data_IF_829919044774
#
_entry.id   IF_829919044774
#
_cell.length_a   1.000
_cell.length_b   1.000
_cell.length_c   1.000
_cell.angle_alpha   90.00
_cell.angle_beta   90.00
_cell.angle_gamma   90.00
#
_symmetry.space_group_name_H-M   'P 1'
#
loop_
_entity.id
_entity.type
_entity.pdbx_description
1 polymer ?
#
# COMPACT_ATOMS: atom_id res chain seq x y z
N UNK A 1 -4.94 -3.30 21.57
CA UNK A 1 -3.89 -3.11 19.46
C UNK A 1 -2.27 -2.55 20.31
N UNK A 2 -1.39 -3.34 20.42
CA UNK A 2 0.13 -3.05 20.38
C UNK A 2 0.19 -1.77 19.46
N UNK A 3 0.76 -0.79 19.71
CA UNK A 3 1.72 -0.13 19.08
C UNK A 3 2.99 -0.79 18.61
N UNK A 4 3.89 -0.17 17.66
CA UNK A 4 4.86 -0.60 17.19
C UNK A 4 6.35 0.35 17.95
N UNK A 5 6.73 -0.41 19.02
CA UNK A 5 7.66 0.18 19.33
C UNK A 5 9.11 0.29 18.86
N UNK A 6 10.25 1.17 19.15
CA UNK A 6 11.55 1.32 18.68
C UNK A 6 12.28 0.09 19.65
N UNK A 7 12.83 -0.82 19.16
CA UNK A 7 13.97 -1.59 19.82
C UNK A 7 15.00 -1.96 19.17
N UNK A 8 16.09 -2.58 20.27
CA UNK A 8 17.15 -3.07 19.71
C UNK A 8 17.04 -4.04 18.53
N UNK A 9 18.07 -3.85 16.90
CA UNK A 9 17.76 -5.08 16.09
C UNK A 9 17.69 -6.06 16.72
N UNK A 10 18.60 -6.87 17.91
CA UNK A 10 18.96 -8.08 18.26
C UNK A 10 17.67 -8.16 19.09
N UNK A 11 16.83 -7.45 20.12
CA UNK A 11 15.58 -7.81 20.63
C UNK A 11 14.65 -8.49 19.53
N UNK A 12 14.57 -7.50 18.18
CA UNK A 12 13.80 -7.62 17.61
C UNK A 12 13.86 -8.91 16.06
N UNK A 13 14.85 -10.20 17.24
CA UNK A 13 15.63 -11.28 16.20
C UNK A 13 15.80 -10.59 14.74
N UNK A 14 16.69 -9.63 14.92
CA UNK A 14 17.06 -9.19 13.26
C UNK A 14 18.35 -8.85 13.61
N UNK A 15 19.26 -9.35 12.55
CA UNK A 15 20.55 -9.48 12.38
C UNK A 15 21.05 -8.14 11.85
N UNK A 16 22.24 -7.28 12.71
CA UNK A 16 22.18 -5.94 12.51
C UNK A 16 23.78 -5.93 11.39
N UNK A 17 24.43 -6.64 11.29
CA UNK A 17 24.98 -6.99 9.89
C UNK A 17 24.34 -6.53 8.89
N UNK A 18 23.35 -7.49 8.56
CA UNK A 18 22.70 -7.89 7.27
C UNK A 18 21.33 -6.45 7.01
N UNK A 19 21.14 -5.45 8.77
CA UNK A 19 20.09 -4.25 8.21
C UNK A 19 21.65 -3.44 7.42
N UNK A 20 22.75 -3.09 8.23
CA UNK A 20 23.72 -2.62 7.47
C UNK A 20 24.20 -2.39 6.09
N UNK A 21 23.34 -3.83 5.29
CA UNK A 21 23.76 -4.21 3.94
C UNK A 21 22.57 -3.12 3.32
N UNK A 22 21.51 -3.32 3.80
CA UNK A 22 19.92 -2.42 3.46
C UNK A 22 20.31 -0.97 3.38
N UNK A 23 21.00 -0.71 4.86
CA UNK A 23 21.13 0.74 4.74
C UNK A 23 22.27 1.08 3.08
N UNK A 24 23.07 0.44 3.04
CA UNK A 24 23.86 0.57 1.94
C UNK A 24 23.40 0.34 0.74
N UNK A 25 22.65 -0.46 0.37
CA UNK A 25 22.26 -0.84 -0.54
C UNK A 25 20.90 0.70 -1.33
N UNK A 26 20.13 1.06 -0.49
CA UNK A 26 19.89 1.89 -0.55
C UNK A 26 20.18 3.52 -0.50
N UNK A 27 21.45 3.72 0.01
CA UNK A 27 22.22 4.56 -0.17
C UNK A 27 22.67 4.73 -1.44
N UNK A 28 23.27 3.99 -1.89
CA UNK A 28 23.11 3.23 -3.53
C UNK A 28 22.44 3.82 -4.29
N UNK A 29 21.79 3.28 -4.01
CA UNK A 29 20.24 4.04 -5.38
C UNK A 29 20.28 5.68 -5.21
N UNK A 30 20.06 6.51 -3.85
CA UNK A 30 19.72 7.46 -3.24
C UNK A 30 21.49 8.61 -4.03
N UNK A 31 22.48 7.77 -3.45
CA UNK A 31 24.12 8.68 -4.74
C UNK A 31 23.61 8.68 -5.99
N UNK A 32 23.27 7.23 -7.04
CA UNK A 32 23.32 7.51 -8.04
C UNK A 32 21.93 7.95 -8.61
N UNK A 33 21.24 8.92 -7.82
CA UNK A 33 20.51 9.58 -8.17
C UNK A 33 19.05 8.87 -8.90
N UNK A 34 18.87 7.36 -8.69
CA UNK A 34 18.09 6.73 -8.81
C UNK A 34 16.40 6.92 -7.79
N UNK A 35 17.03 7.41 -6.96
CA UNK A 35 16.06 7.64 -6.10
C UNK A 35 15.85 8.70 -5.30
N UNK A 36 14.98 9.93 -4.72
CA UNK A 36 15.10 11.09 -4.33
C UNK A 36 15.60 10.71 -3.32
N UNK A 37 14.72 9.99 -2.64
CA UNK A 37 14.67 9.71 -1.20
C UNK A 37 13.94 8.58 -0.66
N UNK A 38 14.20 7.89 0.19
CA UNK A 38 13.08 7.09 0.90
C UNK A 38 13.39 6.65 2.54
N UNK A 39 12.24 5.73 3.06
CA UNK A 39 12.29 5.10 4.15
C UNK A 39 12.32 3.73 3.91
N UNK A 40 12.91 3.15 4.93
CA UNK A 40 12.58 1.82 5.01
C UNK A 40 12.36 1.72 6.74
N UNK A 41 11.64 0.64 7.14
CA UNK A 41 10.89 0.05 7.82
C UNK A 41 11.11 -1.47 8.03
N UNK A 42 11.87 -2.27 9.28
CA UNK A 42 11.49 -3.38 9.37
C UNK A 42 11.32 -3.45 10.86
N UNK A 43 10.05 -4.44 11.19
CA UNK A 43 9.82 -4.98 12.41
C UNK A 43 9.43 -6.37 12.59
N UNK A 44 9.40 -6.78 13.56
CA UNK A 44 9.27 -8.34 14.21
C UNK A 44 8.28 -8.04 15.23
N UNK A 45 6.87 -9.01 14.97
CA UNK A 45 6.55 -8.89 16.10
C UNK A 45 5.32 -7.12 16.40
N UNK A 46 6.31 -6.67 17.11
CA UNK A 46 5.88 -5.36 18.42
C UNK A 46 7.08 -4.21 17.56
N UNK A 47 7.86 -5.59 16.90
CA UNK A 47 9.13 -4.49 17.76
C UNK A 47 9.95 -4.05 16.29
N UNK A 48 10.25 -2.74 16.30
CA UNK A 48 10.76 -1.81 15.11
C UNK A 48 12.12 -2.16 15.57
N UNK A 49 12.81 -3.36 14.75
CA UNK A 49 13.95 -3.13 15.12
C UNK A 49 15.36 -2.57 13.74
N UNK A 50 14.47 -1.78 13.06
CA UNK A 50 15.05 -0.94 11.54
C UNK A 50 14.11 0.29 11.09
N UNK A 51 14.35 1.66 11.59
CA UNK A 51 13.52 2.58 10.49
C UNK A 51 14.84 3.58 10.11
N UNK A 52 15.13 3.40 8.79
CA UNK A 52 16.18 4.66 8.39
C UNK A 52 15.37 5.52 7.12
N UNK A 53 15.77 7.00 7.64
CA UNK A 53 15.26 7.94 6.17
C UNK A 53 16.81 7.86 5.87
N UNK A 54 16.58 7.99 4.21
CA UNK A 54 17.54 8.32 3.26
C UNK A 54 17.11 9.71 2.01
N UNK A 55 18.54 10.51 1.80
CA UNK A 55 18.05 11.50 0.59
C UNK A 55 17.12 12.78 1.07
N UNK A 56 16.34 13.35 0.13
CA UNK A 56 15.48 14.31 -0.07
C UNK A 56 14.11 14.06 0.07
N UNK A 57 12.79 14.78 0.24
CA UNK A 57 11.36 14.32 0.53
C UNK A 57 11.35 16.02 -0.86
N UNK A 58 12.17 16.33 -0.80
CA UNK A 58 12.05 17.80 -1.79
C UNK A 58 13.23 17.97 -2.24
N UNK A 59 13.75 17.49 -3.93
CA UNK A 59 14.90 17.92 -4.42
C UNK A 59 14.82 19.67 -4.60
N UNK A 60 13.23 20.00 -5.14
CA UNK A 60 14.05 21.93 -5.93
C UNK A 60 14.18 22.52 -4.58
N UNK A 61 13.88 22.04 -3.68
CA UNK A 61 13.97 22.81 -2.15
C UNK A 61 14.69 22.76 -1.20
N UNK A 62 15.53 21.31 -1.69
CA UNK A 62 16.79 20.68 -1.16
C UNK A 62 16.31 20.66 0.68
N UNK A 63 15.15 19.68 0.62
CA UNK A 63 14.52 19.62 1.94
C UNK A 63 14.92 17.93 2.29
N UNK A 64 15.92 17.72 3.54
CA UNK A 64 15.93 16.50 3.70
C UNK A 64 15.04 15.66 3.94
N UNK A 65 15.12 13.97 4.04
CA UNK A 65 14.13 13.49 4.36
C UNK A 65 13.50 13.49 5.72
N UNK A 66 12.59 13.98 6.51
CA UNK A 66 12.22 13.65 7.72
C UNK A 66 11.45 12.16 8.23
N UNK A 67 11.43 11.44 9.27
CA UNK A 67 10.73 10.46 9.92
C UNK A 67 9.12 10.50 9.94
N UNK A 68 8.51 11.95 9.69
CA UNK A 68 7.19 12.01 9.90
C UNK A 68 6.64 12.83 8.14
N UNK A 69 7.68 12.25 7.01
CA UNK A 69 7.43 12.43 5.61
C UNK A 69 6.65 12.02 5.66
N UNK A 70 5.49 12.67 4.90
CA UNK A 70 4.01 11.96 4.49
C UNK A 70 4.27 11.48 2.93
N UNK A 71 4.39 10.40 2.38
CA UNK A 71 4.23 10.37 0.81
C UNK A 71 2.93 9.80 0.63
N UNK A 72 2.74 9.86 -0.89
CA UNK A 72 1.53 10.09 -1.48
C UNK A 72 1.94 7.94 -1.95
N UNK A 73 1.14 6.94 -1.36
CA UNK A 73 1.33 5.70 -1.36
C UNK A 73 0.62 4.70 -2.45
N UNK A 74 -0.41 5.72 -3.14
CA UNK A 74 -0.87 4.84 -4.63
C UNK A 74 -1.73 3.85 -3.74
N UNK A 75 -1.26 2.71 -4.97
CA UNK A 75 -2.26 1.69 -4.62
C UNK A 75 -2.17 0.80 -3.60
N UNK A 76 -1.14 1.17 -2.97
CA UNK A 76 -0.33 0.80 -1.13
C UNK A 76 -1.71 1.18 -0.04
N UNK A 77 -2.95 2.19 -0.61
CA UNK A 77 -4.13 2.37 0.26
C UNK A 77 -4.95 1.03 -0.12
N UNK A 78 -5.19 0.41 -1.28
CA UNK A 78 -6.09 -0.82 -0.92
C UNK A 78 -6.18 -1.69 0.01
N UNK A 79 -4.63 -1.84 0.35
CA UNK A 79 -5.28 -3.27 2.08
C UNK A 79 -5.92 -2.48 3.10
N UNK A 80 -5.57 -0.68 3.19
CA UNK A 80 -6.32 0.20 4.28
C UNK A 80 -8.01 -0.14 4.27
N UNK A 81 -7.82 -0.16 2.77
CA UNK A 81 -9.62 0.13 2.24
C UNK A 81 -9.96 -1.41 2.50
N UNK A 82 -9.40 -2.70 2.06
CA UNK A 82 -9.86 -4.10 2.22
C UNK A 82 -10.01 -4.21 3.75
N UNK A 83 -9.59 -3.86 5.14
CA UNK A 83 -9.54 -3.90 6.04
C UNK A 83 -10.70 -3.05 6.85
N UNK A 84 -10.66 -2.04 6.15
CA UNK A 84 -12.03 -1.63 6.58
C UNK A 84 -13.40 -1.84 6.17
N UNK A 85 -13.29 -2.45 4.68
CA UNK A 85 -14.30 -3.37 4.31
C UNK A 85 -14.57 -4.23 5.14
N UNK A 86 -13.62 -5.50 5.39
CA UNK A 86 -13.40 -6.97 6.36
C UNK A 86 -14.23 -6.57 7.75
N UNK A 87 -13.66 -5.45 8.60
CA UNK A 87 -14.67 -4.92 9.58
C UNK A 87 -15.81 -5.31 9.50
N UNK A 88 -16.35 -4.20 8.05
CA UNK A 88 -18.09 -4.01 7.91
C UNK A 88 -18.66 -5.49 7.83
N UNK A 89 -17.65 -6.54 7.29
CA UNK A 89 -18.27 -8.21 6.59
C UNK A 89 -17.99 -8.69 8.46
N UNK A 90 -17.19 -8.47 9.03
CA UNK A 90 -16.87 -9.04 10.66
C UNK A 90 -18.41 -8.87 11.01
N UNK A 91 -19.25 -7.33 11.06
CA UNK A 91 -19.83 -7.06 11.84
C UNK A 91 -21.28 -7.19 10.77
N UNK A 92 -21.54 -8.06 10.14
CA UNK A 92 -22.46 -8.36 9.55
C UNK A 92 -23.43 -7.83 8.44
N UNK A 93 -22.48 -6.83 7.78
CA UNK A 93 -23.11 -5.69 7.47
C UNK A 93 -23.41 -5.85 6.23
N UNK A 94 -22.90 -7.15 5.22
CA UNK A 94 -22.89 -7.06 3.71
C UNK A 94 -21.83 -8.96 4.02
N UNK A 95 -22.21 -9.16 2.78
CA UNK A 95 -21.55 -10.90 2.70
C UNK A 95 -20.43 -10.15 1.46
N UNK A 96 -19.60 -11.08 1.28
CA UNK A 96 -18.93 -11.42 0.56
C UNK A 96 -19.13 -11.51 -0.90
N UNK A 97 -20.41 -12.51 -1.40
CA UNK A 97 -20.99 -13.28 -2.34
C UNK A 97 -22.66 -12.04 -2.54
N UNK A 98 -22.42 -10.87 -1.61
CA UNK A 98 -23.59 -9.75 -1.93
C UNK A 98 -23.52 -9.46 -3.47
N UNK A 99 -24.51 -9.15 -4.21
CA UNK A 99 -24.26 -8.58 -5.87
C UNK A 99 -24.04 -7.02 -5.04
N UNK A 100 -23.10 -6.39 -6.06
CA UNK A 100 -22.62 -5.13 -5.35
C UNK A 100 -23.46 -4.37 -6.00
N UNK A 101 -24.61 -4.34 -6.44
CA UNK A 101 -25.78 -3.46 -6.92
C UNK A 101 -26.44 -3.29 -5.71
N UNK A 102 -26.13 -4.33 -4.98
CA UNK A 102 -27.25 -3.83 -3.26
C UNK A 102 -26.85 -2.43 -2.74
N UNK A 103 -25.88 -1.85 -2.85
CA UNK A 103 -24.88 -0.93 -2.31
C UNK A 103 -24.65 0.07 -3.26
N UNK A 104 -24.54 -0.76 -4.41
CA UNK A 104 -24.28 0.64 -5.50
C UNK A 104 -25.70 0.11 -6.85
N UNK A 105 -26.33 0.89 -7.26
CA UNK A 105 -27.52 0.41 -7.21
C UNK A 105 -27.22 0.56 -9.35
N UNK A 106 -26.37 1.75 -9.63
CA UNK A 106 -25.70 2.09 -10.71
C UNK A 106 -24.77 0.97 -11.44
N UNK A 107 -25.08 -0.32 -10.93
CA UNK A 107 -23.91 -1.85 -11.02
C UNK A 107 -25.04 -2.75 -11.85
N UNK A 108 -26.23 -2.14 -10.96
CA UNK A 108 -26.73 -3.83 -11.62
C UNK A 108 -27.46 -4.41 -12.86
N UNK A 109 -26.95 -3.48 -14.20
CA UNK A 109 -26.96 -3.84 -15.56
C UNK A 109 -25.26 -3.91 -16.30
N UNK A 110 -24.88 -4.12 -15.50
CA UNK A 110 -23.34 -3.53 -16.20
C UNK A 110 -22.75 -4.53 -17.20
N UNK A 111 -22.54 -4.07 -17.88
CA UNK A 111 -21.99 -4.83 -19.50
C UNK A 111 -20.64 -5.12 -19.37
N UNK A 112 -20.44 -6.51 -20.00
CA UNK A 112 -19.31 -6.51 -20.07
C UNK A 112 -18.22 -6.21 -21.49
N UNK A 113 -17.32 -5.48 -21.50
CA UNK A 113 -16.79 -5.18 -22.83
C UNK A 113 -16.31 -6.13 -23.53
N UNK A 114 -16.42 -6.67 -25.09
CA UNK A 114 -15.96 -7.39 -25.79
C UNK A 114 -14.90 -6.87 -26.88
N UNK A 115 -15.56 -6.18 -27.70
CA UNK A 115 -14.68 -5.26 -28.58
C UNK A 115 -15.02 -4.16 -28.70
N UNK A 116 -14.39 -3.63 -29.87
CA UNK A 116 -14.46 -2.09 -30.65
C UNK A 116 -13.89 -0.82 -30.24
N UNK A 117 -13.83 0.42 -30.71
CA UNK A 117 -13.34 1.35 -30.83
C UNK A 117 -14.45 2.88 -29.97
N UNK A 118 -14.04 3.44 -29.30
CA UNK A 118 -14.69 5.00 -29.13
C UNK A 118 -14.87 5.22 -30.60
N UNK A 119 -16.40 5.68 -30.47
CA UNK A 119 -17.27 5.79 -29.75
C UNK A 119 -18.42 4.55 -29.76
N UNK A 120 -17.64 3.77 -30.31
CA UNK A 120 -18.57 1.93 -30.86
C UNK A 120 -17.77 0.94 -29.82
N UNK A 121 -18.37 0.62 -28.85
CA UNK A 121 -17.91 -0.54 -27.93
C UNK A 121 -18.64 -1.54 -27.66
N UNK A 122 -18.49 -2.74 -28.40
CA UNK A 122 -19.59 -4.06 -28.31
C UNK A 122 -19.60 -4.43 -27.12
N UNK A 123 -20.56 -4.82 -25.83
CA UNK A 123 -20.51 -5.08 -25.26
C UNK A 123 -21.52 -6.04 -25.03
N UNK A 124 -21.42 -7.16 -24.01
CA UNK A 124 -22.89 -7.91 -23.33
C UNK A 124 -23.08 -8.23 -22.52
N UNK A 125 -24.43 -8.43 -21.68
CA UNK A 125 -24.98 -8.53 -20.37
C UNK A 125 -23.82 -8.98 -19.46
N UNK A 126 -23.45 -9.40 -18.36
CA UNK A 126 -22.81 -9.60 -17.55
C UNK A 126 -23.67 -11.32 -17.22
N UNK A 127 -23.09 -12.75 -17.11
CA UNK A 127 -23.55 -13.67 -16.52
C UNK A 127 -23.86 -13.71 -15.38
N UNK A 128 -23.45 -13.37 -14.69
CA UNK A 128 -23.67 -13.64 -13.34
C UNK A 128 -23.97 -12.14 -12.75
N UNK A 129 -25.00 -11.39 -11.81
CA UNK A 129 -24.60 -9.79 -11.22
C UNK A 129 -22.92 -9.80 -10.32
N UNK A 130 -22.03 -8.68 -10.44
CA UNK A 130 -21.42 -8.34 -9.90
C UNK A 130 -21.21 -8.87 -8.48
N UNK A 131 -20.11 -9.73 -8.03
CA UNK A 131 -20.69 -9.73 -6.40
C UNK A 131 -19.21 -9.56 -5.89
#
# INVERSE_FOLDING_TARGET
>A
MSLLESADPAAADLDRSQLAHIDRHIGEYIESGRFPGAHILIARGSDIGHFASFGKRDIERDLPMTEDTIFRIYSMSKPITSVALMQLYEQGLFQLDDPVHKYIPAWKDLRVFVNGNHPVWETRPCARPMT
#
